data_IF_054763075270
#
_entry.id   IF_054763075270
#
_cell.length_a   1.000
_cell.length_b   1.000
_cell.length_c   1.000
_cell.angle_alpha   90.00
_cell.angle_beta   90.00
_cell.angle_gamma   90.00
#
_symmetry.space_group_name_H-M   'P 1'
#
loop_
_entity.id
_entity.type
_entity.pdbx_description
1 polymer ?
#
# COMPACT_ATOMS: atom_id res chain seq x y z
N UNK A 1 -36.41 10.73 10.12
CA UNK A 1 -35.33 9.33 10.47
C UNK A 1 -34.50 9.03 8.70
N UNK A 2 -35.40 9.17 7.80
CA UNK A 2 -34.89 9.14 6.35
C UNK A 2 -33.56 10.02 5.97
N UNK A 3 -33.32 11.64 6.79
CA UNK A 3 -32.62 12.95 6.85
C UNK A 3 -31.19 12.41 7.34
N UNK A 4 -31.45 11.64 8.70
CA UNK A 4 -30.42 11.29 10.19
C UNK A 4 -30.03 10.09 9.04
N UNK A 5 -30.65 9.35 8.69
CA UNK A 5 -30.10 8.10 7.99
C UNK A 5 -29.16 8.38 6.79
N UNK A 6 -29.38 9.34 5.85
CA UNK A 6 -28.35 9.94 4.72
C UNK A 6 -27.42 10.70 5.50
N UNK A 7 -27.58 11.67 6.38
CA UNK A 7 -26.38 11.86 6.99
C UNK A 7 -25.02 10.92 7.47
N UNK A 8 -25.89 10.15 8.37
CA UNK A 8 -25.12 9.51 8.95
C UNK A 8 -24.11 8.36 7.71
N UNK A 9 -25.21 8.14 6.95
CA UNK A 9 -24.48 7.46 5.45
C UNK A 9 -23.42 8.30 5.05
N UNK A 10 -23.22 9.40 4.62
CA UNK A 10 -22.54 10.63 4.21
C UNK A 10 -21.52 10.33 5.10
N UNK A 11 -21.78 10.89 6.00
CA UNK A 11 -20.50 10.69 7.77
C UNK A 11 -19.29 9.59 7.30
N UNK A 12 -20.05 8.12 7.39
CA UNK A 12 -19.26 7.01 7.53
C UNK A 12 -18.40 6.51 5.80
N UNK A 13 -19.01 7.23 4.93
CA UNK A 13 -18.47 7.62 3.28
C UNK A 13 -17.50 8.59 3.49
N UNK A 14 -17.76 10.13 4.00
CA UNK A 14 -16.32 10.65 4.57
C UNK A 14 -15.35 10.31 5.10
N UNK A 15 -15.65 9.42 5.97
CA UNK A 15 -14.76 8.63 7.21
C UNK A 15 -13.87 7.66 5.84
N UNK A 16 -14.39 6.96 5.23
CA UNK A 16 -13.85 5.79 4.56
C UNK A 16 -12.65 6.98 3.55
N UNK A 17 -13.50 7.87 3.16
CA UNK A 17 -12.42 8.64 2.11
C UNK A 17 -11.38 9.29 2.50
N UNK A 18 -11.26 9.90 3.99
CA UNK A 18 -10.14 10.17 4.62
C UNK A 18 -9.21 9.46 5.16
N UNK A 19 -9.75 8.02 5.75
CA UNK A 19 -8.90 7.05 5.84
C UNK A 19 -8.15 6.47 4.71
N UNK A 20 -9.20 6.17 3.65
CA UNK A 20 -7.97 6.18 2.32
C UNK A 20 -7.11 7.15 2.00
N UNK A 21 -7.38 8.37 2.27
CA UNK A 21 -6.26 9.64 1.93
C UNK A 21 -5.35 9.61 2.92
N UNK A 22 -5.33 9.71 3.75
CA UNK A 22 -4.25 9.38 5.61
C UNK A 22 -3.70 8.19 4.83
N UNK A 23 -4.22 7.15 4.85
CA UNK A 23 -3.09 5.47 4.66
C UNK A 23 -2.73 5.97 3.19
N UNK A 24 -2.95 6.45 2.01
CA UNK A 24 -1.91 6.49 0.79
C UNK A 24 -0.85 7.48 0.80
N UNK A 25 -1.46 8.77 2.10
CA UNK A 25 -0.46 9.84 1.83
C UNK A 25 0.95 9.78 3.04
N UNK A 26 0.34 9.09 4.01
CA UNK A 26 1.06 8.33 5.17
C UNK A 26 1.80 7.11 4.94
N UNK A 27 1.61 5.86 4.78
CA UNK A 27 2.09 4.91 4.67
C UNK A 27 2.22 4.82 3.20
N UNK A 28 1.83 5.03 2.41
CA UNK A 28 2.77 4.77 0.75
C UNK A 28 3.49 5.23 0.64
N UNK A 29 3.37 6.64 0.83
CA UNK A 29 4.83 7.51 0.71
C UNK A 29 5.47 6.94 1.71
N UNK A 30 5.46 7.50 2.74
CA UNK A 30 6.07 6.63 3.72
C UNK A 30 7.59 5.97 3.50
N UNK A 31 6.97 4.33 3.51
CA UNK A 31 7.28 3.40 2.84
C UNK A 31 7.79 2.91 1.65
N UNK A 32 7.20 3.75 0.48
CA UNK A 32 7.35 3.15 -0.89
C UNK A 32 7.82 4.78 -1.90
N UNK A 33 7.68 5.93 -1.40
CA UNK A 33 8.42 7.11 -2.08
C UNK A 33 7.15 6.96 -3.66
N UNK A 34 6.13 6.83 -3.50
CA UNK A 34 5.36 7.23 -4.22
C UNK A 34 5.78 6.22 -5.94
N UNK A 35 5.70 4.79 -5.14
CA UNK A 35 5.97 3.46 -5.79
C UNK A 35 7.59 3.55 -6.83
N UNK A 36 8.32 4.31 -6.34
CA UNK A 36 9.86 4.09 -6.39
C UNK A 36 10.71 2.91 -5.61
N UNK A 37 10.12 2.90 -4.71
CA UNK A 37 10.31 1.79 -3.51
C UNK A 37 9.47 0.46 -3.49
N UNK A 38 8.56 0.44 -4.50
CA UNK A 38 7.66 -0.56 -4.22
C UNK A 38 8.68 -1.95 -4.56
N UNK A 39 7.59 -3.07 -4.33
CA UNK A 39 8.28 -4.29 -4.43
C UNK A 39 8.00 -4.62 -6.34
N UNK A 40 7.20 -3.76 -6.55
CA UNK A 40 6.85 -3.82 -8.02
C UNK A 40 8.26 -3.40 -8.62
N UNK A 41 8.63 -2.73 -8.67
CA UNK A 41 9.58 -1.90 -8.79
C UNK A 41 11.30 -2.26 -8.59
N UNK A 42 11.37 -2.64 -7.73
CA UNK A 42 12.31 -3.08 -6.67
C UNK A 42 13.12 -4.12 -7.89
N UNK A 43 11.84 -5.65 -7.77
CA UNK A 43 12.15 -6.48 -8.06
C UNK A 43 12.36 -6.98 -9.41
N UNK A 44 12.32 -5.63 -10.75
CA UNK A 44 12.67 -5.91 -11.79
C UNK A 44 14.27 -4.97 -11.80
N UNK A 45 14.88 -4.32 -10.78
CA UNK A 45 15.92 -3.72 -10.86
C UNK A 45 16.67 -4.54 -11.00
N UNK A 46 18.29 -4.89 -11.98
CA UNK A 46 19.14 -5.92 -12.09
C UNK A 46 19.85 -5.80 -10.64
N UNK A 47 20.37 -4.96 -10.00
CA UNK A 47 20.56 -5.40 -8.45
C UNK A 47 19.83 -6.12 -7.26
N UNK A 48 18.45 -6.73 -8.05
CA UNK A 48 17.67 -7.50 -6.91
C UNK A 48 17.49 -8.79 -6.95
N UNK A 49 17.98 -9.60 -5.94
CA UNK A 49 18.23 -10.83 -6.13
C UNK A 49 16.46 -11.68 -5.91
N UNK A 50 15.70 -11.35 -6.00
CA UNK A 50 14.18 -11.55 -5.71
C UNK A 50 13.60 -12.46 -7.51
N UNK A 51 14.11 -12.05 -8.32
CA UNK A 51 14.17 -13.12 -9.53
C UNK A 51 15.19 -13.07 -10.16
N UNK A 52 15.59 -14.33 -10.58
CA UNK A 52 16.71 -14.89 -11.47
C UNK A 52 16.70 -14.22 -12.56
N UNK A 53 18.17 -13.68 -13.20
CA UNK A 53 18.34 -13.17 -14.41
C UNK A 53 17.82 -13.37 -15.30
N UNK A 54 17.51 -14.23 -15.94
CA UNK A 54 17.00 -14.62 -17.45
C UNK A 54 15.59 -14.15 -17.02
N UNK A 55 14.67 -14.51 -15.46
CA UNK A 55 13.24 -14.09 -15.25
C UNK A 55 12.90 -12.58 -16.00
N UNK A 56 14.19 -12.10 -15.30
CA UNK A 56 14.09 -10.83 -15.42
C UNK A 56 13.83 -10.16 -16.86
N UNK A 57 15.46 -10.63 -17.71
CA UNK A 57 15.45 -10.66 -19.07
C UNK A 57 13.89 -11.24 -20.04
N UNK A 58 13.40 -12.43 -19.65
CA UNK A 58 11.94 -12.62 -20.41
C UNK A 58 11.12 -11.37 -19.85
N UNK A 59 10.84 -11.08 -18.80
CA UNK A 59 10.03 -9.92 -18.30
C UNK A 59 10.23 -8.55 -19.28
N UNK A 60 11.25 -8.00 -19.08
CA UNK A 60 11.66 -6.78 -19.69
C UNK A 60 11.56 -7.01 -21.52
N UNK A 61 11.84 -8.08 -21.79
CA UNK A 61 11.21 -8.27 -23.28
C UNK A 61 9.93 -8.46 -23.49
N UNK A 62 9.38 -8.84 -22.52
CA UNK A 62 7.71 -9.23 -22.58
C UNK A 62 7.30 -7.65 -22.58
N UNK A 63 7.80 -6.61 -21.41
CA UNK A 63 7.34 -5.28 -21.83
C UNK A 63 7.91 -4.61 -23.05
N UNK A 64 8.87 -4.76 -23.61
CA UNK A 64 9.33 -4.33 -24.84
C UNK A 64 8.49 -4.49 -26.22
N UNK A 65 8.22 -5.78 -25.96
CA UNK A 65 7.03 -6.23 -27.23
C UNK A 65 5.46 -6.31 -26.88
N UNK A 66 4.97 -5.62 -25.57
CA UNK A 66 3.96 -5.18 -25.25
C UNK A 66 3.36 -3.83 -25.51
N UNK A 67 4.57 -3.04 -25.03
CA UNK A 67 4.51 -1.68 -24.85
C UNK A 67 5.34 -0.64 -25.49
N UNK A 68 6.36 -1.33 -26.49
CA UNK A 68 7.38 -0.43 -26.44
C UNK A 68 8.38 0.44 -26.04
N UNK A 69 8.56 -0.03 -24.67
CA UNK A 69 9.29 0.31 -23.70
C UNK A 69 10.67 -0.41 -23.32
N UNK A 70 11.47 0.00 -23.53
CA UNK A 70 12.91 -0.42 -23.62
C UNK A 70 13.59 0.50 -21.95
N UNK A 71 13.64 -1.17 -21.04
CA UNK A 71 14.27 -0.89 -19.57
C UNK A 71 15.71 -0.45 -19.83
N UNK A 72 16.34 0.68 -18.88
CA UNK A 72 17.93 0.22 -18.71
C UNK A 72 18.72 -0.59 -18.74
N UNK A 73 20.30 -0.95 -19.19
CA UNK A 73 20.69 -2.13 -19.26
C UNK A 73 21.48 -1.97 -17.53
N UNK A 74 22.23 -3.08 -17.21
CA UNK A 74 23.05 -3.01 -15.78
C UNK A 74 23.70 -1.84 -15.36
N UNK A 75 24.82 -1.61 -17.10
CA UNK A 75 25.47 -0.69 -16.62
C UNK A 75 24.64 1.03 -16.49
N UNK A 76 23.95 1.10 -17.10
CA UNK A 76 22.89 2.39 -17.55
C UNK A 76 22.36 2.39 -15.95
N UNK A 77 21.68 1.20 -15.48
CA UNK A 77 21.12 1.37 -13.92
C UNK A 77 21.98 1.98 -12.87
N UNK A 78 23.34 1.75 -13.02
CA UNK A 78 23.85 1.75 -11.68
C UNK A 78 24.05 2.99 -11.91
N UNK A 79 24.78 4.21 -13.11
CA UNK A 79 24.25 5.39 -13.24
C UNK A 79 23.20 6.41 -13.05
N UNK A 80 21.94 5.83 -13.76
CA UNK A 80 21.22 6.34 -13.29
C UNK A 80 19.83 5.71 -12.39
N UNK A 81 20.01 5.41 -11.30
CA UNK A 81 19.00 4.57 -10.78
C UNK A 81 17.96 5.08 -10.52
N UNK A 82 17.90 6.42 -9.93
CA UNK A 82 16.51 6.95 -9.97
C UNK A 82 15.59 6.82 -11.19
N UNK A 83 16.50 7.14 -12.42
CA UNK A 83 15.88 7.20 -13.78
C UNK A 83 15.41 5.68 -13.96
N UNK A 84 16.42 4.92 -13.64
CA UNK A 84 16.02 3.30 -13.81
C UNK A 84 14.37 3.15 -13.00
N UNK A 85 14.59 3.06 -11.66
CA UNK A 85 13.24 2.93 -10.92
C UNK A 85 11.83 3.48 -11.65
N UNK A 86 11.70 5.00 -12.03
CA UNK A 86 10.74 6.02 -12.95
C UNK A 86 10.03 5.50 -13.82
N UNK A 87 11.73 5.02 -14.96
CA UNK A 87 10.97 3.86 -16.13
C UNK A 87 10.64 2.66 -16.04
N UNK A 88 10.47 1.63 -15.15
CA UNK A 88 10.27 0.84 -13.95
C UNK A 88 9.09 0.98 -13.85
N UNK A 89 8.71 2.39 -12.52
CA UNK A 89 7.14 2.41 -12.56
C UNK A 89 6.02 2.65 -13.59
N UNK A 90 6.81 3.39 -14.74
CA UNK A 90 5.97 3.76 -16.19
C UNK A 90 5.65 2.17 -16.68
N UNK A 91 6.60 1.45 -16.61
CA UNK A 91 6.33 0.46 -17.08
C UNK A 91 5.50 -0.44 -16.60
N UNK A 92 5.30 -0.67 -15.36
CA UNK A 92 4.62 -1.77 -14.25
C UNK A 92 3.09 -0.95 -14.47
N UNK A 93 3.21 0.51 -14.61
CA UNK A 93 1.81 1.18 -14.68
C UNK A 93 0.98 0.51 -16.07
N UNK A 94 2.03 0.33 -17.22
CA UNK A 94 1.47 -0.43 -18.07
C UNK A 94 1.07 -1.25 -18.27
N UNK A 95 1.44 -2.56 -17.14
CA UNK A 95 1.43 -3.85 -16.84
C UNK A 95 -0.11 -3.91 -16.28
N UNK A 96 -0.36 -2.73 -15.24
CA UNK A 96 -1.16 -2.98 -14.59
C UNK A 96 -2.85 -2.75 -15.19
N UNK A 97 -2.67 -1.90 -15.91
CA UNK A 97 -4.07 -1.44 -17.16
C UNK A 97 -3.77 -2.43 -17.93
N UNK A 98 -3.00 -3.25 -18.64
CA UNK A 98 -3.36 -4.56 -19.17
C UNK A 98 -4.13 -5.79 -18.33
N UNK A 99 -3.49 -5.27 -17.28
CA UNK A 99 -4.02 -6.81 -16.11
C UNK A 99 -5.56 -6.39 -15.45
N UNK A 100 -6.20 -5.09 -15.62
CA UNK A 100 -7.28 -4.56 -14.85
C UNK A 100 -8.31 -5.81 -14.66
N UNK A 101 -8.37 -6.57 -15.65
CA UNK A 101 -9.77 -7.14 -15.52
C UNK A 101 -9.38 -8.98 -14.95
N UNK A 102 -8.08 -8.78 -14.67
CA UNK A 102 -7.58 -9.84 -14.20
C UNK A 102 -7.80 -10.02 -12.54
N UNK A 103 -8.96 -11.17 -12.40
CA UNK A 103 -9.20 -11.31 -10.97
C UNK A 103 -8.65 -11.39 -9.46
N UNK A 104 -7.56 -12.52 -10.12
CA UNK A 104 -6.27 -12.95 -8.66
C UNK A 104 -5.60 -11.79 -9.02
N UNK A 105 -5.19 -10.85 -10.01
CA UNK A 105 -4.56 -9.61 -9.31
C UNK A 105 -5.30 -8.74 -8.40
N UNK A 106 -6.64 -8.21 -9.13
CA UNK A 106 -7.33 -7.64 -7.97
C UNK A 106 -7.74 -7.74 -6.70
N UNK A 107 -7.87 -9.13 -6.64
CA UNK A 107 -7.83 -10.04 -5.06
C UNK A 107 -6.37 -9.47 -4.57
N UNK A 108 -5.74 -9.16 -4.79
CA UNK A 108 -4.44 -9.10 -4.19
C UNK A 108 -4.16 -7.47 -3.89
N UNK A 109 -4.33 -6.98 -5.12
CA UNK A 109 -4.71 -5.36 -4.58
C UNK A 109 -5.40 -4.57 -3.64
N UNK A 110 -6.80 -5.59 -3.57
CA UNK A 110 -7.75 -5.51 -2.61
C UNK A 110 -6.92 -5.95 -0.95
N UNK A 111 -6.53 -6.76 -0.78
CA UNK A 111 -5.62 -7.11 0.36
C UNK A 111 -4.66 -6.29 0.29
N UNK A 112 -3.89 -5.70 -0.12
CA UNK A 112 -2.93 -4.61 -0.07
C UNK A 112 -3.78 -3.49 0.43
N UNK A 113 -4.25 -3.30 -0.57
CA UNK A 113 -5.08 -1.98 -0.04
C UNK A 113 -6.05 -1.71 1.36
N UNK A 114 -6.30 -3.18 1.71
CA UNK A 114 -7.11 -3.31 3.06
C UNK A 114 -5.97 -3.17 4.29
N UNK A 115 -4.63 -3.79 4.13
CA UNK A 115 -3.79 -4.01 5.00
C UNK A 115 -3.25 -2.16 5.22
N UNK A 116 -3.38 -1.18 4.29
CA UNK A 116 -2.95 -0.07 3.97
C UNK A 116 -3.95 0.71 4.70
N UNK A 117 -5.07 0.77 4.73
CA UNK A 117 -6.61 1.55 5.36
C UNK A 117 -6.69 1.33 6.38
N UNK A 118 -6.20 -0.41 7.10
CA UNK A 118 -6.33 -1.01 8.03
C UNK A 118 -5.45 0.64 8.80
N UNK A 119 -4.12 0.48 8.87
CA UNK A 119 -2.97 1.10 9.39
C UNK A 119 -3.38 2.45 9.55
N UNK A 120 -3.83 3.14 8.14
CA UNK A 120 -4.61 4.84 8.39
C UNK A 120 -5.54 5.22 9.68
N UNK A 121 -6.44 3.78 9.23
CA UNK A 121 -7.51 3.53 10.18
C UNK A 121 -7.19 3.62 11.71
N UNK A 122 -6.74 2.09 12.12
CA UNK A 122 -6.04 2.45 13.12
C UNK A 122 -5.05 3.75 13.78
N UNK A 123 -4.38 4.44 12.54
CA UNK A 123 -3.38 5.60 13.29
C UNK A 123 -4.44 7.37 13.98
N UNK A 124 -5.72 6.88 13.10
CA UNK A 124 -6.41 7.71 13.41
C UNK A 124 -7.54 7.53 13.83
N UNK A 125 -7.98 6.05 14.82
CA UNK A 125 -8.37 5.55 15.44
C UNK A 125 -7.30 5.33 17.10
N UNK A 126 -6.05 5.58 17.06
CA UNK A 126 -5.12 6.51 18.44
C UNK A 126 -5.51 7.68 19.01
N UNK A 127 -5.52 8.56 17.33
CA UNK A 127 -6.05 9.69 18.20
C UNK A 127 -7.29 9.83 19.02
N UNK A 128 -8.28 9.30 18.31
CA UNK A 128 -9.50 8.73 19.25
C UNK A 128 -9.48 8.54 20.80
N UNK A 129 -8.76 7.33 20.35
CA UNK A 129 -8.40 6.96 22.16
C UNK A 129 -8.19 7.62 22.92
N UNK A 130 -6.90 8.48 22.37
CA UNK A 130 -6.24 9.62 23.25
C UNK A 130 -7.24 10.47 23.99
N UNK A 131 -7.76 10.67 22.80
CA UNK A 131 -9.23 11.97 23.66
C UNK A 131 -9.93 11.87 24.28
N UNK A 132 -10.32 10.34 24.03
CA UNK A 132 -11.36 9.65 25.00
C UNK A 132 -10.48 9.39 26.18
N UNK A 133 -9.02 8.74 26.42
CA UNK A 133 -8.56 9.05 27.75
C UNK A 133 -8.38 10.45 28.28
N UNK A 134 -7.97 11.31 27.18
CA UNK A 134 -8.14 12.56 28.08
C UNK A 134 -9.56 13.44 28.97
N UNK A 135 -10.82 13.20 28.26
CA UNK A 135 -11.82 13.24 28.69
C UNK A 135 -12.35 12.34 29.99
N UNK A 136 -11.78 10.97 30.07
CA UNK A 136 -11.81 9.96 30.78
C UNK A 136 -11.33 10.74 32.40
N UNK A 137 -9.77 11.30 32.25
CA UNK A 137 -9.33 11.76 32.97
C UNK A 137 -10.12 13.37 33.60
N UNK A 138 -10.17 13.93 32.76
CA UNK A 138 -11.35 15.16 33.31
C UNK A 138 -12.42 14.92 34.09
N UNK A 139 -12.83 13.60 33.91
CA UNK A 139 -14.58 13.46 34.39
C UNK A 139 -14.21 12.54 35.39
N UNK A 140 -13.34 11.91 36.02
CA UNK A 140 -13.07 10.92 36.69
C UNK A 140 -13.55 9.26 36.73
N UNK A 141 -13.71 9.11 35.22
CA UNK A 141 -14.63 8.10 35.02
C UNK A 141 -13.77 7.23 34.49
N UNK A 142 -13.48 5.70 35.40
CA UNK A 142 -12.68 4.60 35.47
C UNK A 142 -13.02 3.95 33.99
N UNK A 143 -14.58 3.70 33.94
CA UNK A 143 -14.89 2.82 32.81
C UNK A 143 -14.75 3.44 31.36
N UNK A 144 -14.44 4.54 31.13
CA UNK A 144 -14.12 5.75 30.08
C UNK A 144 -12.41 5.37 30.01
N UNK A 145 -11.78 5.58 30.89
CA UNK A 145 -10.41 5.26 31.00
C UNK A 145 -10.08 3.81 30.69
N UNK A 146 -10.76 2.70 31.21
CA UNK A 146 -9.96 1.38 30.56
C UNK A 146 -10.27 1.69 29.33
N UNK A 147 -11.51 1.93 28.90
CA UNK A 147 -11.77 1.62 27.39
C UNK A 147 -10.92 2.11 26.60
N UNK A 148 -10.91 3.62 26.64
CA UNK A 148 -9.48 4.00 25.93
C UNK A 148 -8.38 3.47 25.98
N UNK A 149 -8.38 2.83 27.27
CA UNK A 149 -6.66 2.08 27.20
C UNK A 149 -6.68 0.99 26.10
N UNK A 150 -7.61 0.31 26.27
CA UNK A 150 -8.19 -0.94 25.58
C UNK A 150 -8.02 -0.94 24.07
N UNK A 151 -8.69 0.35 23.80
CA UNK A 151 -8.57 0.74 21.95
C UNK A 151 -7.41 1.23 21.71
N UNK A 152 -6.53 2.14 22.64
CA UNK A 152 -5.39 2.56 22.32
C UNK A 152 -4.55 1.26 22.01
N UNK A 153 -4.17 0.66 22.82
CA UNK A 153 -3.57 -0.87 22.79
C UNK A 153 -4.07 -1.66 21.58
N UNK A 154 -5.41 -2.00 21.19
CA UNK A 154 -5.72 -2.62 20.45
C UNK A 154 -5.14 -1.66 18.66
N UNK A 155 -5.11 -0.86 18.26
CA UNK A 155 -4.70 0.26 17.24
C UNK A 155 -3.49 0.39 17.37
N UNK A 156 -2.53 0.14 18.68
CA UNK A 156 -1.16 0.76 18.31
C UNK A 156 -0.34 -0.99 17.59
N UNK A 157 -1.36 -1.62 17.90
CA UNK A 157 -1.16 -3.16 17.25
C UNK A 157 -0.68 -3.37 16.04
N UNK A 158 -1.42 -2.50 14.98
CA UNK A 158 -1.22 -2.79 13.84
C UNK A 158 -0.26 -1.84 13.14
N UNK A 159 0.16 -0.30 13.65
CA UNK A 159 0.64 0.46 13.44
C UNK A 159 2.40 0.04 14.02
N UNK A 160 2.70 -0.98 15.24
CA UNK A 160 3.69 -1.52 15.09
C UNK A 160 3.90 -2.20 14.39
N UNK A 161 3.37 -3.14 13.78
CA UNK A 161 3.93 -3.92 12.85
C UNK A 161 3.84 -3.29 11.61
N UNK A 162 3.27 -2.28 11.58
CA UNK A 162 2.83 -1.50 10.02
C UNK A 162 4.14 -1.91 8.77
N UNK A 163 5.59 -2.11 8.87
CA UNK A 163 5.97 -2.30 8.21
C UNK A 163 6.38 -3.56 7.48
N UNK A 164 6.06 -4.33 8.57
CA UNK A 164 5.85 -5.83 8.12
C UNK A 164 4.83 -6.15 7.26
N UNK A 165 3.92 -5.72 7.90
CA UNK A 165 2.34 -5.86 7.22
C UNK A 165 2.29 -5.08 5.36
N UNK A 166 2.79 -3.86 5.46
CA UNK A 166 2.95 -3.26 4.18
C UNK A 166 3.91 -4.08 3.59
N UNK A 167 5.03 -4.24 3.88
CA UNK A 167 6.32 -5.04 3.00
C UNK A 167 5.53 -6.44 2.21
N UNK A 168 4.97 -7.28 3.45
CA UNK A 168 5.01 -8.67 2.74
C UNK A 168 4.06 -8.50 1.99
N UNK A 169 2.24 -7.54 2.04
CA UNK A 169 0.87 -8.13 1.22
C UNK A 169 2.16 -6.68 -0.09
N UNK A 170 2.40 -5.93 -0.05
CA UNK A 170 3.25 -5.63 -1.52
C UNK A 170 4.08 -6.38 -2.33
N UNK A 171 4.52 -7.16 -1.30
CA UNK A 171 5.75 -8.60 -2.16
C UNK A 171 4.49 -9.47 -2.24
N UNK A 172 3.74 -9.78 -2.01
CA UNK A 172 3.01 -10.99 -2.54
C UNK A 172 2.00 -10.19 -3.61
N UNK A 173 1.69 -8.94 -3.74
CA UNK A 173 0.96 -8.38 -5.37
C UNK A 173 2.09 -8.43 -6.27
N UNK A 174 3.27 -7.92 -5.74
CA UNK A 174 4.42 -7.86 -6.78
C UNK A 174 4.62 -8.88 -7.62
N UNK A 175 4.45 -10.07 -6.47
CA UNK A 175 5.21 -11.49 -7.45
C UNK A 175 3.76 -11.79 -7.89
N UNK A 176 2.55 -11.50 -7.93
CA UNK A 176 1.06 -12.37 -8.99
C UNK A 176 1.82 -11.30 -10.21
N UNK A 177 1.73 -10.08 -9.75
CA UNK A 177 1.77 -9.03 -10.79
C UNK A 177 2.35 -9.67 -12.10
N UNK A 178 3.71 -10.29 -11.83
CA UNK A 178 4.69 -10.64 -12.54
C UNK A 178 4.16 -12.28 -13.14
N UNK A 179 3.80 -12.75 -12.09
CA UNK A 179 3.35 -14.12 -12.44
C UNK A 179 2.30 -13.97 -13.79
N UNK A 180 0.91 -13.42 -13.65
CA UNK A 180 0.00 -12.98 -13.76
C UNK A 180 0.49 -12.50 -15.59
N UNK A 181 1.23 -11.44 -15.45
CA UNK A 181 2.06 -10.46 -16.74
C UNK A 181 2.37 -11.89 -17.62
N UNK A 182 3.54 -12.61 -17.05
CA UNK A 182 3.79 -13.48 -18.19
C UNK A 182 3.01 -14.63 -18.21
N UNK A 183 1.74 -14.83 -18.17
CA UNK A 183 1.21 -15.87 -18.96
C UNK A 183 0.45 -14.82 -19.93
#
# INVERSE_FOLDING_TARGET
MLTSLGIYAGLVFLSVQINRFVSKEIFQRFFFKEDINMPTTNYLLWSNEFFAIDTKKAIREKILSSFNITLLNPKEEQHEDLRARNLIVHAVSQIKNKLRDNRILFQHNIEYGFIRNLLGGSLIAVLFSIAILVFALIQSDLILRNTGIILLIIYLMPIAFSGVLISRYGKYYAKVLYEQFMT
#
